data_IF_346854680122
#
_entry.id   IF_346854680122
#
_cell.length_a   1.000
_cell.length_b   1.000
_cell.length_c   1.000
_cell.angle_alpha   90.00
_cell.angle_beta   90.00
_cell.angle_gamma   90.00
#
_symmetry.space_group_name_H-M   'P 1'
#
loop_
_entity.id
_entity.type
_entity.pdbx_description
1 polymer ?
#
# COMPACT_ATOMS: atom_id res chain seq x y z
N UNK A 1 4.94 -4.40 -11.46
CA UNK A 1 3.74 -4.83 -10.41
C UNK A 1 2.63 -4.86 -11.26
N UNK A 2 1.95 -6.32 -11.14
CA UNK A 2 0.73 -6.43 -11.92
C UNK A 2 -0.26 -5.94 -10.73
N UNK A 3 -1.72 -5.32 -11.30
CA UNK A 3 -2.53 -5.03 -10.19
C UNK A 3 -4.18 -5.86 -11.28
N UNK A 4 -4.47 -6.96 -11.25
CA UNK A 4 -5.34 -7.24 -12.37
C UNK A 4 -6.69 -7.15 -11.49
N UNK A 5 -8.07 -6.72 -12.55
CA UNK A 5 -9.34 -7.10 -11.67
C UNK A 5 -9.19 -8.53 -10.85
N UNK A 6 -10.13 -8.55 -10.20
CA UNK A 6 -11.01 -9.60 -9.11
C UNK A 6 -11.59 -10.50 -10.10
N UNK A 7 -11.21 -11.71 -10.29
CA UNK A 7 -11.78 -12.75 -10.68
C UNK A 7 -13.03 -13.10 -10.19
N UNK A 8 -13.67 -12.71 -9.06
CA UNK A 8 -14.61 -12.63 -8.23
C UNK A 8 -15.59 -11.42 -8.80
N UNK A 9 -17.24 -11.45 -8.38
CA UNK A 9 -17.89 -10.07 -8.43
C UNK A 9 -17.83 -9.32 -7.63
N UNK A 10 -16.93 -7.88 -8.35
CA UNK A 10 -16.42 -6.99 -7.45
C UNK A 10 -17.82 -6.77 -6.18
N UNK A 11 -17.80 -7.07 -5.35
CA UNK A 11 -18.88 -7.14 -4.27
C UNK A 11 -20.05 -5.48 -4.45
N UNK A 12 -20.71 -5.64 -4.28
CA UNK A 12 -21.91 -5.08 -5.09
C UNK A 12 -21.63 -3.34 -4.42
N UNK A 13 -21.11 -2.40 -5.14
CA UNK A 13 -20.50 -1.17 -4.52
C UNK A 13 -21.53 -0.88 -4.45
N UNK A 14 -21.29 -0.41 -2.86
CA UNK A 14 -22.80 0.61 -2.20
C UNK A 14 -22.21 1.78 -3.05
N UNK A 15 -23.37 2.62 -3.63
CA UNK A 15 -23.40 3.32 -4.42
C UNK A 15 -23.36 4.97 -3.39
N UNK A 16 -22.19 5.43 -3.04
CA UNK A 16 -22.16 6.53 -2.18
C UNK A 16 -21.04 6.69 -1.27
N UNK A 17 -20.50 5.21 -0.75
CA UNK A 17 -19.41 5.30 0.55
C UNK A 17 -17.72 5.22 0.20
N UNK A 18 -17.46 4.52 -0.97
CA UNK A 18 -15.76 4.60 -1.23
C UNK A 18 -16.08 6.28 -2.34
N UNK A 19 -14.86 6.73 -2.20
CA UNK A 19 -14.59 7.54 -3.09
C UNK A 19 -14.57 6.84 -4.77
N UNK A 20 -15.16 7.80 -5.21
CA UNK A 20 -15.22 7.44 -6.86
C UNK A 20 -13.81 6.39 -7.78
N UNK A 21 -14.15 5.42 -7.53
CA UNK A 21 -13.23 4.16 -8.00
C UNK A 21 -12.43 5.46 -9.19
N UNK A 22 -11.21 5.38 -9.33
CA UNK A 22 -10.00 6.33 -10.53
C UNK A 22 -8.86 6.87 -9.59
N UNK A 23 -9.15 7.49 -8.51
CA UNK A 23 -7.93 8.46 -7.78
C UNK A 23 -6.79 7.52 -7.17
N UNK A 24 -7.34 6.37 -6.90
CA UNK A 24 -6.19 5.41 -6.11
C UNK A 24 -4.86 6.01 -7.14
N UNK A 25 -5.07 5.45 -8.49
CA UNK A 25 -3.53 5.47 -8.94
C UNK A 25 -3.05 6.75 -9.20
N UNK A 26 -3.87 7.92 -9.23
CA UNK A 26 -3.79 9.56 -9.14
C UNK A 26 -2.96 9.68 -7.66
N UNK A 27 -3.85 9.01 -6.47
CA UNK A 27 -2.99 8.72 -4.98
C UNK A 27 -1.69 8.29 -4.82
N UNK A 28 -1.56 7.36 -5.63
CA UNK A 28 -0.54 6.77 -5.42
C UNK A 28 0.88 7.33 -6.44
N UNK A 29 0.50 8.41 -7.27
CA UNK A 29 1.04 9.17 -8.33
C UNK A 29 1.80 10.07 -7.52
N UNK A 30 0.81 10.74 -6.87
CA UNK A 30 1.01 12.27 -5.99
C UNK A 30 2.15 11.56 -4.95
N UNK A 31 2.06 10.30 -4.33
CA UNK A 31 2.60 9.70 -3.28
C UNK A 31 4.27 9.90 -3.87
N UNK A 32 4.72 8.68 -4.99
CA UNK A 32 5.48 8.31 -5.89
C UNK A 32 6.69 9.54 -6.02
N UNK A 33 5.30 10.81 -6.19
CA UNK A 33 6.26 12.29 -6.86
C UNK A 33 6.82 13.03 -5.40
N UNK A 34 5.93 12.99 -4.07
CA UNK A 34 6.51 13.20 -2.96
C UNK A 34 7.53 12.60 -2.33
N UNK A 35 7.82 11.53 -2.70
CA UNK A 35 9.70 11.11 -2.04
C UNK A 35 10.61 11.44 -3.60
N UNK A 36 10.33 12.05 -4.25
CA UNK A 36 11.35 12.29 -5.52
C UNK A 36 11.49 10.62 -6.70
N UNK A 37 10.29 10.45 -6.80
CA UNK A 37 10.11 8.96 -7.34
C UNK A 37 9.80 9.61 -9.05
N UNK A 38 9.72 8.04 -9.35
CA UNK A 38 8.84 8.05 -11.16
C UNK A 38 8.31 6.50 -11.09
N UNK A 39 6.67 7.59 -11.50
CA UNK A 39 5.67 6.58 -11.00
C UNK A 39 5.01 6.26 -12.54
N UNK A 40 4.36 5.35 -13.13
CA UNK A 40 4.04 4.66 -14.65
C UNK A 40 2.72 3.85 -14.19
N UNK A 41 1.81 4.08 -14.80
CA UNK A 41 0.43 3.24 -15.21
C UNK A 41 -0.01 2.81 -16.16
N UNK A 42 -0.30 1.40 -16.98
CA UNK A 42 -0.84 1.03 -18.14
C UNK A 42 -1.63 0.16 -18.05
N UNK A 43 -3.05 0.52 -18.84
CA UNK A 43 -4.05 -0.68 -18.66
C UNK A 43 -3.63 -1.67 -19.15
N UNK A 44 -4.14 -2.83 -18.55
CA UNK A 44 -4.21 -4.40 -19.65
C UNK A 44 -5.17 -4.79 -20.23
N UNK A 45 -5.45 -5.56 -20.99
CA UNK A 45 -6.45 -6.55 -21.79
C UNK A 45 -7.32 -7.11 -20.83
N UNK A 46 -7.17 -7.49 -19.49
CA UNK A 46 -7.37 -8.06 -18.41
C UNK A 46 -8.58 -7.20 -17.89
N UNK A 47 -8.57 -5.88 -18.48
CA UNK A 47 -9.28 -5.29 -16.92
C UNK A 47 -8.14 -4.34 -15.97
N UNK A 48 -7.26 -4.59 -15.74
CA UNK A 48 -6.66 -4.18 -14.91
C UNK A 48 -5.50 -3.07 -15.36
N UNK A 49 -4.24 -3.23 -14.76
CA UNK A 49 -3.25 -2.26 -14.43
C UNK A 49 -1.93 -3.04 -14.35
N UNK A 50 -0.55 -2.84 -15.36
CA UNK A 50 1.06 -2.83 -15.12
C UNK A 50 1.12 -1.14 -14.57
N UNK A 51 1.83 -1.45 -13.45
CA UNK A 51 2.25 -0.43 -12.37
C UNK A 51 3.81 -0.64 -12.37
N UNK A 52 4.70 0.91 -12.22
CA UNK A 52 6.48 0.54 -12.68
C UNK A 52 6.38 2.01 -11.24
N UNK A 53 7.22 1.29 -10.19
CA UNK A 53 7.40 2.78 -9.50
C UNK A 53 8.87 2.97 -9.14
N UNK A 54 9.58 3.52 -9.66
CA UNK A 54 10.94 3.88 -8.92
C UNK A 54 11.25 4.62 -7.79
N UNK A 55 11.35 4.12 -6.97
CA UNK A 55 12.15 5.01 -5.71
C UNK A 55 13.24 5.06 -5.20
N UNK A 56 13.55 6.47 -4.29
CA UNK A 56 14.76 6.42 -3.54
C UNK A 56 15.10 5.62 -2.64
N UNK A 57 16.32 4.55 -2.90
CA UNK A 57 16.94 3.52 -1.65
C UNK A 57 17.05 4.40 -0.95
N UNK A 58 16.82 3.68 0.40
CA UNK A 58 17.64 4.13 1.76
C UNK A 58 18.67 2.71 1.47
N UNK A 59 20.37 3.08 1.86
CA UNK A 59 21.06 2.48 2.41
C UNK A 59 20.92 1.86 3.45
N UNK A 60 20.20 0.77 3.80
CA UNK A 60 19.69 -0.20 4.59
C UNK A 60 21.22 -0.59 4.94
N UNK A 61 21.78 -0.60 5.74
CA UNK A 61 22.79 -1.08 6.43
C UNK A 61 22.02 -2.28 7.05
N UNK A 62 22.69 -4.21 6.73
CA UNK A 62 22.07 -5.22 6.54
C UNK A 62 21.38 -4.97 8.50
N UNK A 63 20.07 -5.54 8.42
CA UNK A 63 19.63 -5.47 9.76
C UNK A 63 20.37 -6.25 10.97
N UNK A 64 21.22 -5.05 11.37
CA UNK A 64 21.98 -5.77 12.35
C UNK A 64 20.84 -5.54 13.58
N UNK A 65 21.28 -7.05 13.98
CA UNK A 65 20.74 -7.92 15.36
C UNK A 65 20.06 -6.79 16.72
N UNK A 66 19.20 -6.37 16.62
CA UNK A 66 18.30 -4.98 17.75
C UNK A 66 17.83 -6.39 17.87
N UNK A 67 18.37 -7.48 18.02
CA UNK A 67 17.11 -8.42 20.07
C UNK A 67 17.41 -7.62 21.07
N UNK A 68 16.82 -6.17 20.99
CA UNK A 68 16.52 -5.57 22.63
C UNK A 68 15.39 -6.48 22.58
N UNK A 69 15.46 -6.32 23.97
CA UNK A 69 14.51 -7.40 24.99
C UNK A 69 12.98 -6.44 24.73
N UNK A 70 11.99 -6.82 23.93
CA UNK A 70 10.32 -6.64 24.18
C UNK A 70 10.29 -6.32 25.43
N UNK A 71 9.77 -4.91 25.78
CA UNK A 71 9.47 -4.59 27.28
C UNK A 71 8.01 -5.13 27.32
N UNK A 72 7.38 -6.38 27.77
CA UNK A 72 6.88 -6.87 28.13
C UNK A 72 5.67 -5.65 28.90
N UNK A 73 4.39 -5.17 28.09
CA UNK A 73 3.16 -4.67 28.95
C UNK A 73 2.62 -5.12 29.68
N UNK A 74 2.95 -4.68 30.77
CA UNK A 74 2.17 -5.16 32.40
C UNK A 74 0.62 -5.45 31.99
N UNK A 75 0.41 -6.43 32.03
CA UNK A 75 -1.37 -6.66 32.74
C UNK A 75 -1.33 -5.80 33.71
N UNK A 76 -2.35 -5.07 33.22
CA UNK A 76 -3.03 -4.23 34.29
C UNK A 76 -4.21 -4.95 34.79
N UNK A 77 -3.22 -5.19 36.30
CA UNK A 77 -4.60 -5.69 37.37
C UNK A 77 -4.99 -5.06 37.85
N UNK A 78 -6.30 -4.96 38.36
CA UNK A 78 -7.28 -4.65 39.38
C UNK A 78 -8.48 -3.80 38.89
N UNK A 79 -9.31 -4.27 38.89
CA UNK A 79 -10.27 -3.54 39.93
C UNK A 79 -11.82 -4.16 40.07
N UNK A 80 -12.19 -4.83 41.08
CA UNK A 80 -13.60 -5.58 41.83
C UNK A 80 -13.38 -5.67 43.40
#
# INVERSE_FOLDING_TARGET
MRNRAPDWPAAGRVPGDLPPSGTGLLGLRQRVDLVGGVFSAQPTGDGGFELLAVLPGKDTAPPSDRGGPRLAVPAGGGRA
#
